data_IF_846470473267
#
_entry.id   IF_846470473267
#
_cell.length_a   1.000
_cell.length_b   1.000
_cell.length_c   1.000
_cell.angle_alpha   90.00
_cell.angle_beta   90.00
_cell.angle_gamma   90.00
#
_symmetry.space_group_name_H-M   'P 1'
#
loop_
_entity.id
_entity.type
_entity.pdbx_description
1 polymer ?
#
# COMPACT_ATOMS: atom_id res chain seq x y z
N UNK A 1 -6.09 -9.85 26.76
CA UNK A 1 -4.91 -8.73 27.14
C UNK A 1 -4.34 -7.80 26.53
N UNK A 2 -4.44 -6.60 26.32
CA UNK A 2 -3.81 -5.43 25.42
C UNK A 2 -2.50 -5.16 25.97
N UNK A 3 -1.72 -5.73 24.69
CA UNK A 3 -0.01 -5.48 24.93
C UNK A 3 0.70 -4.28 24.26
N UNK A 4 1.09 -3.60 24.45
CA UNK A 4 1.37 -2.44 23.57
C UNK A 4 2.82 -3.01 22.98
N UNK A 5 2.89 -2.87 21.73
CA UNK A 5 3.51 -3.33 20.39
C UNK A 5 4.78 -2.39 19.84
N UNK A 6 4.22 -1.27 19.74
CA UNK A 6 4.95 -0.09 19.23
C UNK A 6 3.58 1.19 18.85
N UNK A 7 4.27 1.91 17.82
CA UNK A 7 3.29 3.31 17.00
C UNK A 7 3.36 2.94 16.04
N UNK A 8 2.26 3.95 15.14
CA UNK A 8 2.37 4.16 13.94
C UNK A 8 3.41 4.96 13.47
N UNK A 9 4.34 4.33 12.36
CA UNK A 9 5.44 5.46 11.77
C UNK A 9 5.36 6.36 10.68
N UNK A 10 4.19 5.32 10.12
CA UNK A 10 4.17 6.03 8.82
C UNK A 10 2.72 6.02 8.23
N UNK A 11 2.10 6.69 7.71
CA UNK A 11 0.49 6.34 7.27
C UNK A 11 0.81 6.51 5.46
N UNK A 12 0.17 5.51 4.46
CA UNK A 12 0.55 5.93 3.08
C UNK A 12 -0.91 5.47 2.39
N UNK A 13 -1.49 6.17 1.49
CA UNK A 13 -2.75 5.87 0.60
C UNK A 13 -2.18 5.75 -0.51
N UNK A 14 -2.77 5.06 -1.56
CA UNK A 14 -2.41 4.74 -3.03
C UNK A 14 -3.47 4.94 -3.33
N UNK A 15 -4.43 6.03 -3.77
CA UNK A 15 -5.85 6.21 -4.89
C UNK A 15 -6.03 5.13 -5.29
N UNK A 16 -4.87 5.45 -7.06
CA UNK A 16 -4.67 4.35 -7.91
C UNK A 16 -4.06 2.93 -7.56
N UNK A 17 -4.37 2.17 -8.24
CA UNK A 17 -3.95 0.67 -8.44
C UNK A 17 -2.29 0.95 -8.94
N UNK A 18 -1.39 0.44 -8.18
CA UNK A 18 0.05 0.36 -9.05
C UNK A 18 0.90 1.77 -8.97
N UNK A 19 0.16 2.84 -8.80
CA UNK A 19 1.05 4.13 -8.98
C UNK A 19 0.85 4.96 -7.51
N UNK A 20 1.91 5.86 -7.56
CA UNK A 20 2.95 6.11 -6.49
C UNK A 20 1.61 6.97 -5.47
N UNK A 21 1.99 6.48 -3.93
CA UNK A 21 1.33 6.78 -2.91
C UNK A 21 1.57 7.73 -2.45
N UNK A 22 0.59 8.67 -1.35
CA UNK A 22 0.98 9.30 -0.67
C UNK A 22 1.27 9.49 0.58
N UNK A 23 2.08 9.97 1.16
CA UNK A 23 2.14 10.07 3.08
C UNK A 23 1.32 10.98 3.58
N UNK A 24 0.90 10.42 4.38
CA UNK A 24 -0.19 11.05 5.57
C UNK A 24 0.23 11.72 7.01
N UNK A 25 0.18 12.29 8.05
CA UNK A 25 0.10 12.55 9.31
C UNK A 25 -1.00 12.28 10.02
N UNK A 26 -2.15 12.34 8.82
CA UNK A 26 -3.58 12.07 9.55
C UNK A 26 -4.70 11.16 8.21
N UNK A 27 -4.77 9.65 8.90
CA UNK A 27 -6.02 9.11 7.94
C UNK A 27 -7.20 9.35 8.95
N UNK A 28 -8.46 8.91 7.68
CA UNK A 28 -9.51 8.25 8.32
C UNK A 28 -9.55 6.67 7.50
N UNK A 29 -9.28 5.79 8.92
CA UNK A 29 -10.03 4.26 8.84
C UNK A 29 -11.61 4.48 8.68
N UNK A 30 -11.86 3.74 7.22
CA UNK A 30 -12.96 3.42 7.33
C UNK A 30 -13.48 2.26 7.19
N UNK A 31 -14.80 1.60 7.02
CA UNK A 31 -14.98 -0.22 6.87
C UNK A 31 -14.32 -0.62 5.37
N UNK A 32 -13.82 0.23 4.58
CA UNK A 32 -13.35 0.18 3.08
C UNK A 32 -11.76 0.43 3.38
N UNK A 33 -11.11 0.65 4.56
CA UNK A 33 -9.51 0.50 4.84
C UNK A 33 -9.50 2.19 4.63
N UNK A 34 -8.17 2.51 4.77
CA UNK A 34 -8.24 4.11 4.47
C UNK A 34 -9.17 4.80 3.31
N UNK A 35 -9.79 5.87 3.59
CA UNK A 35 -10.16 6.74 2.74
C UNK A 35 -9.88 7.32 1.76
N UNK A 36 -10.34 6.93 0.47
CA UNK A 36 -9.64 6.80 -0.70
C UNK A 36 -8.59 6.01 -1.58
N UNK A 37 -8.22 5.10 -0.28
CA UNK A 37 -7.35 3.90 -1.08
C UNK A 37 -7.51 3.04 -1.66
N UNK A 38 -7.07 3.07 -2.97
CA UNK A 38 -6.95 1.40 -3.88
C UNK A 38 -8.46 2.08 -4.61
N UNK A 39 -9.18 3.36 -4.69
CA UNK A 39 -10.45 2.99 -5.33
C UNK A 39 -10.70 3.22 -6.52
N UNK A 40 -8.95 3.04 -7.42
CA UNK A 40 -8.82 3.48 -8.84
C UNK A 40 -8.38 2.36 -9.00
N UNK A 41 -8.21 1.62 -10.39
CA UNK A 41 -7.40 0.61 -10.99
C UNK A 41 -7.73 0.90 -13.06
N UNK A 42 -6.45 0.41 -13.33
CA UNK A 42 -7.11 0.64 -14.99
C UNK A 42 -7.15 -1.21 -15.49
N UNK A 43 -8.07 -0.75 -15.87
CA UNK A 43 -8.53 -2.48 -16.75
C UNK A 43 -7.87 -2.63 -17.80
N UNK A 44 -7.19 -3.71 -18.46
CA UNK A 44 -6.76 -3.81 -19.56
C UNK A 44 -7.96 -4.80 -20.19
N UNK A 45 -8.38 -4.16 -21.35
CA UNK A 45 -9.63 -4.12 -22.33
C UNK A 45 -9.21 -5.39 -22.74
N UNK A 46 -7.91 -6.34 -23.43
CA UNK A 46 -7.95 -7.31 -24.00
C UNK A 46 -7.56 -9.21 -22.87
N UNK A 47 -7.92 -8.08 -21.56
CA UNK A 47 -7.18 -9.56 -20.80
C UNK A 47 -9.20 -9.79 -20.50
N UNK A 48 -9.22 -11.25 -20.88
CA UNK A 48 -10.67 -11.66 -20.04
C UNK A 48 -10.00 -12.94 -18.73
N UNK A 49 -9.35 -12.56 -17.86
CA UNK A 49 -8.56 -13.30 -16.95
C UNK A 49 -9.35 -12.89 -15.74
N UNK A 50 -10.01 -13.72 -14.27
CA UNK A 50 -10.39 -13.03 -13.38
C UNK A 50 -9.29 -11.99 -12.63
N UNK A 51 -8.37 -11.69 -13.07
CA UNK A 51 -7.58 -10.43 -12.67
C UNK A 51 -7.30 -9.43 -14.01
N UNK A 52 -8.03 -8.62 -14.42
CA UNK A 52 -7.48 -8.05 -15.43
C UNK A 52 -7.09 -6.97 -15.74
N UNK A 53 -7.07 -6.24 -14.24
CA UNK A 53 -6.34 -5.04 -13.62
C UNK A 53 -4.74 -5.00 -14.20
N UNK A 54 -4.20 -4.00 -14.24
CA UNK A 54 -3.01 -3.58 -15.14
C UNK A 54 -1.87 -3.13 -13.52
N UNK A 55 -1.03 -3.86 -13.60
CA UNK A 55 -0.54 -3.83 -12.33
C UNK A 55 0.98 -3.24 -12.76
N UNK A 56 1.83 -2.62 -11.79
CA UNK A 56 3.34 -2.19 -11.99
C UNK A 56 4.03 -3.25 -12.37
N UNK A 57 3.97 -4.65 -12.43
CA UNK A 57 4.26 -6.02 -12.56
C UNK A 57 4.70 -6.37 -13.93
N UNK A 58 3.33 -5.28 -14.66
CA UNK A 58 2.97 -5.42 -15.85
C UNK A 58 3.48 -4.32 -16.56
N UNK A 59 3.53 -3.14 -16.15
CA UNK A 59 4.17 -1.91 -16.84
C UNK A 59 4.67 -0.79 -15.26
N UNK A 60 6.21 -1.18 -15.24
CA UNK A 60 6.55 -0.74 -14.48
C UNK A 60 6.35 0.66 -14.25
N UNK A 61 6.35 1.83 -14.96
CA UNK A 61 6.16 3.00 -15.31
C UNK A 61 5.45 3.45 -14.69
N UNK A 62 4.05 2.45 -13.73
CA UNK A 62 3.01 2.93 -13.21
C UNK A 62 3.75 3.17 -11.69
N UNK A 63 4.47 3.15 -11.56
CA UNK A 63 5.06 3.67 -9.57
C UNK A 63 5.29 4.90 -9.80
N UNK A 64 5.70 5.60 -11.06
CA UNK A 64 6.23 6.80 -11.28
C UNK A 64 4.76 7.86 -11.38
N UNK A 65 3.47 7.34 -11.77
CA UNK A 65 2.30 8.05 -12.38
C UNK A 65 1.80 8.72 -10.54
N UNK A 66 2.23 10.22 -10.54
CA UNK A 66 1.23 10.41 -9.50
C UNK A 66 0.14 10.89 -9.44
N UNK A 67 -0.64 10.52 -8.79
CA UNK A 67 -2.17 11.17 -8.72
C UNK A 67 -2.43 12.16 -7.45
N UNK A 68 -3.13 13.17 -8.28
CA UNK A 68 -2.99 14.48 -6.93
C UNK A 68 -4.75 14.73 -7.31
N UNK A 69 -4.58 15.87 -6.45
CA UNK A 69 -5.86 16.29 -6.31
C UNK A 69 -6.01 17.98 -6.87
N UNK A 70 -6.56 18.59 -7.63
CA UNK A 70 -6.81 20.16 -7.97
C UNK A 70 -7.96 20.82 -7.19
N UNK A 71 -7.81 21.62 -6.42
CA UNK A 71 -8.72 22.08 -5.88
C UNK A 71 -9.60 22.90 -7.09
N UNK A 72 -9.19 24.19 -7.76
CA UNK A 72 -9.88 23.96 -9.00
C UNK A 72 -10.96 23.58 -9.35
N UNK A 73 -12.40 23.70 -9.23
CA UNK A 73 -13.23 22.99 -10.07
C UNK A 73 -13.67 21.94 -9.44
N UNK A 74 -12.96 21.16 -8.91
CA UNK A 74 -12.92 19.86 -8.30
C UNK A 74 -14.31 19.72 -8.29
N UNK A 75 -15.33 18.80 -9.05
CA UNK A 75 -16.28 18.07 -8.67
C UNK A 75 -15.86 16.82 -8.40
N UNK A 76 -16.94 16.06 -7.49
CA UNK A 76 -16.67 14.82 -7.47
C UNK A 76 -16.72 14.47 -5.97
N UNK A 77 -15.93 13.15 -5.51
CA UNK A 77 -15.79 12.72 -4.16
C UNK A 77 -13.82 13.20 -3.74
N UNK A 78 -14.51 14.35 -2.98
CA UNK A 78 -12.94 14.50 -2.38
C UNK A 78 -11.78 13.79 -1.76
N UNK A 79 -12.36 12.74 -1.97
CA UNK A 79 -11.19 11.74 -1.49
C UNK A 79 -10.42 10.75 -2.65
N UNK A 80 -10.52 11.39 -3.67
CA UNK A 80 -10.22 11.08 -4.68
C UNK A 80 -9.81 11.78 -5.54
N UNK A 81 -8.28 11.57 -6.61
CA UNK A 81 -7.81 12.20 -7.65
C UNK A 81 -8.23 13.00 -8.43
N UNK A 82 -7.78 13.61 -8.67
CA UNK A 82 -8.45 14.26 -9.84
C UNK A 82 -7.57 14.74 -11.57
N UNK A 83 -7.06 14.67 -11.06
CA UNK A 83 -5.46 14.33 -12.34
C UNK A 83 -4.46 13.43 -11.87
N UNK A 84 -3.80 12.81 -12.42
CA UNK A 84 -2.02 12.36 -12.73
C UNK A 84 -1.75 12.63 -13.41
N UNK A 85 -0.46 13.15 -12.62
CA UNK A 85 1.04 13.65 -13.10
C UNK A 85 1.96 12.08 -14.03
N UNK A 86 2.15 12.25 -15.46
CA UNK A 86 3.00 11.30 -16.09
C UNK A 86 4.19 11.42 -15.30
N UNK A 87 5.03 10.54 -15.69
CA UNK A 87 6.34 10.49 -15.28
C UNK A 87 7.23 11.76 -16.68
N UNK A 88 6.43 12.25 -17.46
CA UNK A 88 7.06 13.54 -18.11
C UNK A 88 6.34 14.64 -17.97
N UNK A 89 5.91 15.02 -17.04
CA UNK A 89 5.54 15.78 -15.71
C UNK A 89 3.61 16.41 -16.35
N UNK A 90 3.35 15.70 -17.40
CA UNK A 90 2.14 16.20 -18.23
C UNK A 90 1.05 16.12 -16.90
N UNK A 91 0.13 16.78 -16.87
CA UNK A 91 -1.11 16.67 -16.08
C UNK A 91 -2.20 16.07 -16.69
N UNK A 92 -2.85 14.90 -16.63
CA UNK A 92 -4.17 14.39 -17.32
C UNK A 92 -5.13 14.27 -16.01
N UNK A 93 -6.37 14.39 -16.62
CA UNK A 93 -7.64 14.09 -15.92
C UNK A 93 -7.78 12.82 -15.16
N UNK A 94 -8.59 12.36 -14.12
CA UNK A 94 -8.23 10.79 -13.70
C UNK A 94 -9.42 10.00 -14.63
N UNK A 95 -9.85 10.77 -15.48
CA UNK A 95 -11.56 10.28 -16.20
C UNK A 95 -11.16 10.34 -17.70
N UNK A 96 -10.15 10.90 -18.23
CA UNK A 96 -9.95 11.49 -19.51
C UNK A 96 -9.48 10.46 -20.12
N UNK A 97 -9.79 10.39 -21.56
CA UNK A 97 -9.32 9.14 -22.63
C UNK A 97 -8.21 9.65 -22.73
N UNK A 98 -7.18 10.87 -22.53
CA UNK A 98 -5.98 10.94 -23.32
C UNK A 98 -4.97 10.19 -21.67
N UNK A 99 -5.51 10.29 -20.32
CA UNK A 99 -4.83 9.63 -19.55
C UNK A 99 -4.51 7.83 -19.74
N UNK A 100 -6.33 7.49 -19.93
CA UNK A 100 -6.25 6.15 -20.84
C UNK A 100 -5.42 5.59 -21.70
N UNK A 101 -5.44 6.73 -22.93
CA UNK A 101 -4.23 6.70 -24.19
C UNK A 101 -3.07 6.34 -23.86
N UNK A 102 -2.39 7.05 -22.98
CA UNK A 102 -1.17 7.13 -22.82
C UNK A 102 -0.79 6.32 -21.98
N UNK A 103 -1.78 5.55 -20.49
CA UNK A 103 -1.17 4.26 -20.17
C UNK A 103 -1.03 3.03 -21.08
N UNK A 104 -2.08 3.09 -22.04
CA UNK A 104 -2.08 1.96 -23.18
C UNK A 104 -0.72 2.42 -24.20
N UNK A 105 -0.83 3.28 -24.57
CA UNK A 105 0.43 3.44 -25.03
C UNK A 105 1.95 2.89 -24.62
N UNK A 106 1.97 3.46 -23.10
CA UNK A 106 3.36 2.54 -22.80
C UNK A 106 3.00 0.96 -22.38
N UNK A 107 1.81 0.46 -21.90
CA UNK A 107 1.42 -0.53 -22.21
C UNK A 107 1.79 -1.56 -23.52
N UNK A 108 0.97 -1.33 -24.26
CA UNK A 108 1.56 -1.84 -25.97
C UNK A 108 -0.34 -2.03 -26.01
N UNK A 109 -1.15 -2.20 -25.38
CA UNK A 109 -2.65 -2.76 -25.52
C UNK A 109 -3.78 -1.37 -24.52
N UNK A 110 -5.02 -1.52 -25.18
CA UNK A 110 -5.99 -0.80 -24.57
C UNK A 110 -6.19 -1.04 -22.69
N UNK A 111 -6.42 0.23 -22.26
CA UNK A 111 -6.86 0.08 -20.89
C UNK A 111 -8.06 1.01 -20.47
N UNK A 112 -8.81 0.95 -19.38
CA UNK A 112 -9.41 1.65 -19.05
C UNK A 112 -9.75 2.04 -17.41
N UNK A 113 -10.05 3.55 -17.14
CA UNK A 113 -9.49 3.59 -15.65
C UNK A 113 -10.79 3.07 -15.96
N UNK A 114 -11.09 2.51 -14.18
CA UNK A 114 -12.37 1.71 -13.31
C UNK A 114 -12.24 2.75 -11.94
N UNK A 115 -13.58 2.41 -11.18
CA UNK A 115 -13.48 3.20 -9.84
C UNK A 115 -15.02 2.51 -9.44
N UNK A 116 -14.35 1.77 -8.48
CA UNK A 116 -15.24 1.16 -7.27
C UNK A 116 -16.16 2.39 -6.23
N UNK A 117 -16.72 2.10 -6.28
CA UNK A 117 -17.94 2.74 -5.44
C UNK A 117 -17.63 2.64 -3.88
N UNK A 118 -17.03 0.77 -3.53
CA UNK A 118 -17.33 0.65 -2.42
C UNK A 118 -15.93 0.11 -2.77
N UNK A 119 -15.09 -0.59 -1.51
CA UNK A 119 -14.00 -1.55 -1.54
C UNK A 119 -13.03 -1.03 -2.22
N UNK A 120 -11.96 -2.03 -1.96
CA UNK A 120 -10.56 -1.50 -2.81
C UNK A 120 -10.09 -2.36 -4.09
N UNK A 121 -9.23 -1.77 -4.89
CA UNK A 121 -8.92 -3.08 -5.98
C UNK A 121 -7.68 -3.38 -5.24
N UNK A 122 -7.82 -4.42 -4.19
CA UNK A 122 -6.52 -4.76 -3.71
C UNK A 122 -7.00 -6.54 -2.47
N UNK A 123 -6.32 -7.20 -2.34
CA UNK A 123 -6.54 -8.47 -1.32
C UNK A 123 -7.44 -8.21 -0.31
N UNK A 124 -6.85 -7.49 0.63
CA UNK A 124 -7.37 -6.79 2.10
C UNK A 124 -7.12 -5.06 2.16
N UNK A 125 -8.15 -4.76 3.10
CA UNK A 125 -8.53 -3.48 3.42
C UNK A 125 -7.21 -2.72 4.06
N UNK A 126 -6.18 -3.35 4.42
CA UNK A 126 -5.36 -2.56 5.31
C UNK A 126 -4.25 -3.75 4.87
N UNK A 127 -3.02 -2.78 4.78
CA UNK A 127 -1.42 -3.66 4.74
C UNK A 127 -0.94 -2.62 5.61
N UNK A 128 -0.22 -3.68 6.49
CA UNK A 128 0.78 -3.29 7.04
C UNK A 128 1.98 -3.91 7.68
N UNK A 129 3.09 -3.23 7.60
CA UNK A 129 4.45 -4.09 7.77
C UNK A 129 5.55 -3.51 8.86
N UNK A 130 6.18 -3.75 9.37
CA UNK A 130 6.91 -3.35 10.56
C UNK A 130 8.18 -2.70 9.77
N UNK A 131 8.36 -1.27 10.30
CA UNK A 131 10.05 -0.81 9.60
C UNK A 131 11.17 -1.45 9.70
N UNK A 132 11.09 -2.64 10.82
CA UNK A 132 12.72 -3.35 11.28
C UNK A 132 12.61 -4.96 10.14
N UNK A 133 11.00 -4.98 9.38
CA UNK A 133 11.18 -6.00 8.77
C UNK A 133 11.69 -5.59 7.29
N UNK A 134 11.29 -4.55 7.18
CA UNK A 134 12.02 -3.70 5.69
C UNK A 134 13.28 -3.61 5.77
N UNK A 135 14.10 -3.28 6.72
CA UNK A 135 15.42 -2.73 7.41
C UNK A 135 15.83 -4.27 7.02
N UNK A 136 15.54 -5.30 7.60
CA UNK A 136 16.34 -6.32 7.14
C UNK A 136 16.51 -7.33 6.11
N UNK A 137 14.54 -6.97 5.24
CA UNK A 137 14.84 -7.31 3.67
C UNK A 137 15.75 -6.89 3.18
N UNK A 138 16.15 -5.50 3.64
CA UNK A 138 17.00 -4.37 3.17
C UNK A 138 18.40 -5.26 2.70
N UNK A 139 18.78 -5.52 4.29
CA UNK A 139 20.09 -5.53 4.76
C UNK A 139 20.77 -7.34 3.94
N UNK A 140 19.69 -8.01 3.66
CA UNK A 140 19.60 -9.47 2.96
C UNK A 140 19.78 -9.42 1.68
N UNK A 141 18.84 -8.43 1.03
CA UNK A 141 19.11 -8.14 -0.29
C UNK A 141 20.84 -8.04 -0.59
N UNK A 142 21.46 -7.51 0.13
CA UNK A 142 22.84 -7.43 -0.41
C UNK A 142 23.27 -5.51 -0.87
N UNK A 143 24.74 -6.10 -1.25
CA UNK A 143 25.40 -4.55 -1.18
C UNK A 143 25.22 -3.18 -1.91
N UNK A 144 23.24 -4.15 -2.62
CA UNK A 144 22.69 -2.54 -3.24
C UNK A 144 21.62 -1.42 -3.04
N UNK A 145 21.97 -2.07 -1.56
CA UNK A 145 21.02 -1.09 -0.32
C UNK A 145 22.20 -0.95 0.80
N UNK A 146 22.05 0.36 0.88
CA UNK A 146 22.46 0.91 2.18
C UNK A 146 21.50 0.66 3.29
N UNK A 147 22.15 0.37 4.21
CA UNK A 147 21.44 -0.70 5.73
C UNK A 147 20.59 -0.05 5.87
N UNK A 148 20.44 0.93 5.22
CA UNK A 148 19.23 2.22 5.93
C UNK A 148 18.40 2.66 4.57
N UNK A 149 18.34 2.02 3.11
CA UNK A 149 17.81 2.42 2.24
C UNK A 149 16.83 2.13 1.17
N UNK A 150 16.68 0.98 1.91
CA UNK A 150 15.17 0.30 1.52
C UNK A 150 14.03 0.65 1.65
N UNK A 151 13.22 1.52 0.78
CA UNK A 151 12.34 2.46 0.95
C UNK A 151 10.81 0.93 1.00
N UNK A 152 10.21 2.10 2.14
CA UNK A 152 8.76 1.09 1.96
C UNK A 152 8.31 1.31 1.43
N UNK A 153 7.69 2.19 0.45
CA UNK A 153 7.01 2.13 -0.48
C UNK A 153 7.21 1.52 -1.43
N UNK A 154 8.50 0.95 -1.26
CA UNK A 154 7.87 -1.23 -2.36
C UNK A 154 7.21 -2.13 -1.62
N UNK A 155 6.75 -2.03 -0.77
CA UNK A 155 6.17 -2.66 -0.01
C UNK A 155 4.49 -2.39 -0.15
N UNK A 156 4.29 -1.04 -0.22
CA UNK A 156 3.17 0.03 -0.17
C UNK A 156 2.01 -0.66 0.99
N UNK A 157 2.43 -0.42 1.99
CA UNK A 157 2.19 -0.67 3.23
C UNK A 157 1.26 0.80 3.48
N UNK A 158 -0.13 0.32 4.03
CA UNK A 158 -0.98 1.65 4.59
C UNK A 158 -0.44 2.32 5.80
N UNK A 159 -0.35 1.00 6.63
CA UNK A 159 0.59 1.65 7.89
C UNK A 159 1.95 1.19 8.10
N UNK A 160 2.92 1.98 7.83
CA UNK A 160 4.37 1.26 8.85
C UNK A 160 4.43 1.64 10.28
N UNK A 161 4.91 0.44 10.93
CA UNK A 161 4.87 0.01 12.68
C UNK A 161 5.95 0.34 12.96
N UNK A 162 6.72 1.05 13.80
CA UNK A 162 7.47 1.35 14.51
C UNK A 162 7.29 0.52 16.05
N UNK A 163 8.43 -1.00 16.06
CA UNK A 163 8.35 -1.75 17.25
C UNK A 163 8.69 -1.43 18.53
N UNK A 164 8.51 -1.86 19.64
CA UNK A 164 8.93 -1.48 21.00
C UNK A 164 10.54 -2.17 20.76
N UNK A 165 10.10 -3.59 20.59
CA UNK A 165 11.56 -4.09 20.27
C UNK A 165 11.85 -4.66 18.93
N UNK A 166 12.63 -3.81 18.48
CA UNK A 166 13.18 -4.22 16.86
C UNK A 166 13.81 -5.70 17.13
N UNK A 167 12.25 -6.60 16.25
CA UNK A 167 12.37 -7.89 15.83
C UNK A 167 11.82 -7.66 14.56
N UNK A 168 12.67 -8.10 13.36
CA UNK A 168 12.03 -8.17 11.93
C UNK A 168 10.76 -9.91 11.70
N UNK A 169 9.92 -9.26 11.18
CA UNK A 169 8.89 -10.22 11.06
C UNK A 169 7.67 -11.05 12.39
N UNK A 170 8.33 -10.05 13.26
CA UNK A 170 7.16 -9.84 14.04
C UNK A 170 5.56 -9.37 14.15
N UNK A 171 5.04 -9.02 13.08
CA UNK A 171 4.01 -9.11 12.49
C UNK A 171 3.55 -10.26 11.98
N UNK A 172 4.44 -11.53 11.84
CA UNK A 172 3.88 -12.45 11.49
C UNK A 172 2.83 -13.46 12.60
N UNK A 173 2.88 -12.79 13.75
CA UNK A 173 3.56 -13.46 15.01
C UNK A 173 1.62 -12.76 15.42
N UNK A 174 0.47 -11.90 14.71
CA UNK A 174 -0.26 -11.10 15.37
C UNK A 174 -1.59 -11.47 14.01
N UNK A 175 -0.92 -12.67 13.69
CA UNK A 175 -2.35 -13.49 12.84
C UNK A 175 -3.65 -13.67 13.91
N UNK A 176 -4.97 -13.47 13.72
CA UNK A 176 -5.89 -13.47 14.05
C UNK A 176 -6.38 -12.33 15.28
N UNK A 177 -5.00 -11.60 15.61
CA UNK A 177 -5.39 -10.59 16.62
C UNK A 177 -5.81 -9.51 16.34
N UNK A 178 -6.28 -8.38 17.09
CA UNK A 178 -6.67 -7.23 17.04
C UNK A 178 -5.76 -6.19 16.97
N UNK A 179 -5.27 -5.08 16.35
CA UNK A 179 -4.58 -4.08 16.71
C UNK A 179 -5.61 -2.87 16.55
N UNK A 180 -5.40 -2.75 17.76
CA UNK A 180 -6.56 -1.00 18.63
C UNK A 180 -4.98 0.45 18.48
N UNK A 181 -5.38 1.18 17.65
CA UNK A 181 -4.71 2.42 17.53
C UNK A 181 -5.07 2.94 18.52
N UNK A 182 -4.34 3.57 19.14
CA UNK A 182 -4.75 4.33 21.01
C UNK A 182 -5.42 3.01 22.27
N UNK A 183 -5.63 3.62 23.49
CA UNK A 183 -6.10 2.80 24.39
C UNK A 183 -7.76 3.44 24.66
N UNK A 184 -8.30 2.16 24.84
CA UNK A 184 -9.80 2.18 25.09
C UNK A 184 -10.49 1.73 23.96
N UNK A 185 -11.95 1.76 24.11
CA UNK A 185 -12.81 0.78 23.75
C UNK A 185 -13.30 1.38 22.13
N UNK A 186 -13.32 3.02 22.11
CA UNK A 186 -13.32 3.45 20.82
C UNK A 186 -12.27 3.52 19.80
N UNK A 187 -10.86 3.02 20.74
CA UNK A 187 -9.96 2.94 19.51
C UNK A 187 -10.28 2.94 18.33
N UNK A 188 -9.55 3.41 17.19
CA UNK A 188 -9.58 2.59 15.86
C UNK A 188 -9.15 1.23 15.82
N UNK A 189 -9.80 0.00 15.21
CA UNK A 189 -8.79 -1.48 15.23
C UNK A 189 -8.78 -1.96 13.53
N UNK A 190 -8.07 -2.87 13.17
CA UNK A 190 -8.13 -3.65 12.31
C UNK A 190 -7.98 -5.08 12.90
N UNK A 191 -8.70 -6.24 12.63
CA UNK A 191 -8.20 -7.57 12.27
C UNK A 191 -7.30 -8.29 11.88
N UNK A 192 -6.04 -8.75 12.20
CA UNK A 192 -5.10 -9.25 10.87
C UNK A 192 -5.77 -10.48 10.71
N UNK A 193 -6.03 -10.52 9.17
CA UNK A 193 -6.64 -12.24 8.35
C UNK A 193 -5.39 -12.73 7.73
N UNK A 194 -4.63 -12.43 7.27
CA UNK A 194 -3.15 -13.12 6.78
C UNK A 194 -2.03 -12.33 6.40
N UNK A 195 -0.80 -12.83 6.32
CA UNK A 195 -0.19 -12.58 5.94
C UNK A 195 0.42 -12.11 4.31
N UNK A 196 1.07 -10.76 4.23
CA UNK A 196 0.96 -10.37 2.83
C UNK A 196 2.00 -11.13 1.90
N UNK A 197 1.81 -11.66 0.98
CA UNK A 197 2.25 -12.34 0.15
C UNK A 197 3.09 -11.10 -1.05
N UNK A 198 4.20 -11.85 -1.21
CA UNK A 198 4.92 -10.61 -2.32
C UNK A 198 5.08 -10.60 -3.86
N UNK A 199 4.75 -10.22 -4.45
CA UNK A 199 4.68 -10.25 -5.84
C UNK A 199 6.12 -9.55 -6.38
N UNK A 200 6.44 -9.82 -7.41
CA UNK A 200 7.90 -9.25 -8.61
C UNK A 200 7.35 -7.34 -7.88
N UNK A 201 6.78 -6.62 -7.57
CA UNK A 201 6.35 -5.18 -7.97
C UNK A 201 6.51 -4.60 -6.39
N UNK A 202 7.42 -5.62 -5.03
CA UNK A 202 8.32 -4.93 -4.56
C UNK A 202 10.24 -4.84 -4.62
N UNK A 203 10.07 -5.34 -6.36
CA UNK A 203 11.22 -4.87 -6.69
C UNK A 203 11.62 -3.70 -7.64
N UNK A 204 10.50 -2.59 -7.27
CA UNK A 204 9.98 -1.52 -8.15
C UNK A 204 10.77 -0.82 -7.14
N UNK A 205 11.63 -0.20 -8.11
CA UNK A 205 12.07 1.38 -7.23
C UNK A 205 10.71 2.35 -7.31
N UNK A 206 10.37 3.22 -6.40
CA UNK A 206 9.34 4.08 -5.78
C UNK A 206 9.50 4.99 -7.03
N UNK A 207 10.62 5.27 -7.05
CA UNK A 207 11.08 6.90 -7.51
C UNK A 207 11.59 6.55 -9.02
N UNK A 208 12.43 5.69 -9.62
CA UNK A 208 13.05 5.15 -10.77
C UNK A 208 12.39 4.23 -11.67
N UNK A 209 11.30 3.57 -11.21
CA UNK A 209 10.68 2.30 -11.42
C UNK A 209 11.93 1.47 -12.09
N UNK A 210 13.17 1.31 -11.37
CA UNK A 210 14.45 0.42 -11.71
C UNK A 210 14.08 -0.55 -11.01
N UNK A 211 14.51 -1.87 -11.22
CA UNK A 211 14.15 -3.40 -10.82
C UNK A 211 15.41 -3.16 -10.10
N UNK A 212 15.16 -4.23 -8.78
CA UNK A 212 16.22 -4.45 -8.17
C UNK A 212 15.41 -6.52 -7.56
N UNK A 213 15.96 -7.34 -8.32
CA UNK A 213 15.17 -8.44 -8.22
C UNK A 213 15.73 -9.15 -6.94
N UNK A 214 16.81 -8.76 -6.29
CA UNK A 214 17.33 -9.58 -4.98
C UNK A 214 16.12 -9.01 -3.59
N UNK A 215 15.48 -7.89 -3.52
CA UNK A 215 14.78 -7.63 -2.93
C UNK A 215 13.74 -8.51 -2.75
N UNK A 216 12.87 -8.90 -3.78
CA UNK A 216 11.71 -10.04 -3.91
C UNK A 216 12.96 -11.40 -3.37
N UNK A 217 13.94 -12.10 -4.19
CA UNK A 217 14.83 -13.47 -3.63
C UNK A 217 14.93 -12.91 -2.29
N UNK A 218 15.33 -11.55 -1.45
CA UNK A 218 15.33 -11.90 0.09
C UNK A 218 14.11 -11.83 0.96
N UNK A 219 13.29 -11.63 0.47
CA UNK A 219 11.54 -12.23 1.32
C UNK A 219 11.25 -13.19 1.09
N UNK A 220 11.91 -14.25 -0.30
CA UNK A 220 11.60 -15.72 -0.34
C UNK A 220 12.17 -16.55 0.56
N UNK A 221 13.25 -16.20 0.45
CA UNK A 221 14.46 -16.93 1.21
C UNK A 221 14.19 -16.84 2.55
N UNK A 222 13.87 -15.66 2.91
CA UNK A 222 13.88 -15.60 4.51
C UNK A 222 12.48 -15.43 5.36
N UNK A 223 11.80 -15.62 4.30
CA UNK A 223 10.25 -15.63 5.12
C UNK A 223 9.12 -16.40 4.09
N UNK A 224 9.41 -17.37 2.93
CA UNK A 224 8.77 -17.95 2.38
C UNK A 224 7.85 -17.48 1.70
N UNK A 225 8.26 -15.79 0.81
CA UNK A 225 7.64 -14.64 0.10
C UNK A 225 6.69 -14.13 0.91
N UNK A 226 7.00 -13.88 2.37
CA UNK A 226 5.77 -13.26 2.77
C UNK A 226 6.60 -11.73 3.45
N UNK A 227 5.66 -10.68 3.80
CA UNK A 227 6.32 -9.45 4.26
C UNK A 227 5.14 -8.65 4.69
N UNK A 228 5.53 -8.37 5.83
CA UNK A 228 4.05 -7.43 6.79
C UNK A 228 2.94 -8.74 6.72
N UNK A 229 1.39 -8.30 6.79
CA UNK A 229 0.30 -8.79 6.91
C UNK A 229 -1.29 -7.46 6.30
N UNK A 230 -2.04 -8.58 6.05
CA UNK A 230 -3.11 -7.86 5.46
C UNK A 230 -4.16 -7.98 6.86
N UNK A 231 -5.41 -7.14 6.73
CA UNK A 231 -5.61 -6.97 8.09
C UNK A 231 -7.83 -6.32 7.45
N UNK A 232 -8.71 -6.82 8.46
CA UNK A 232 -9.93 -6.04 7.73
C UNK A 232 -10.18 -5.56 9.04
N UNK A 233 -10.96 -4.19 8.57
CA UNK A 233 -11.46 -2.97 10.11
C UNK A 233 -12.23 -3.34 10.49
N UNK A 234 -11.91 -3.64 11.79
CA UNK A 234 -13.15 -3.77 12.71
C UNK A 234 -13.93 -3.10 13.40
N UNK A 235 -13.20 -1.13 13.95
CA UNK A 235 -13.35 -0.12 13.95
C UNK A 235 -12.73 0.97 13.30
N UNK A 236 -14.11 1.83 13.06
CA UNK A 236 -13.85 2.95 12.56
C UNK A 236 -13.19 4.31 13.37
N UNK A 237 -12.38 4.86 13.02
CA UNK A 237 -12.32 5.70 13.08
C UNK A 237 -10.58 7.16 12.76
N UNK A 238 -10.34 7.67 12.91
CA UNK A 238 -9.22 8.40 12.73
C UNK A 238 -7.47 7.92 13.23
N UNK A 239 -6.79 7.66 12.15
CA UNK A 239 -5.27 7.56 12.65
C UNK A 239 -4.72 8.31 12.50
N UNK A 240 -3.32 8.37 13.29
CA UNK A 240 -2.41 9.62 12.76
C UNK A 240 -0.66 8.69 13.19
N UNK A 241 0.31 9.47 12.66
CA UNK A 241 1.91 9.48 13.06
C UNK A 241 2.21 9.52 14.23
N UNK A 242 2.78 8.92 15.14
CA UNK A 242 3.26 8.61 16.46
C UNK A 242 2.17 7.86 17.39
N UNK A 243 0.91 7.38 16.92
CA UNK A 243 -0.03 6.61 17.68
C UNK A 243 0.39 5.86 18.26
N UNK A 244 0.06 5.03 19.50
CA UNK A 244 0.31 3.64 19.76
C UNK A 244 -0.78 2.79 19.88
N UNK A 245 0.49 1.51 19.21
CA UNK A 245 -0.70 0.01 18.52
C UNK A 245 -0.89 -0.76 19.77
N UNK A 246 -2.30 -1.12 20.23
CA UNK A 246 -1.84 -2.31 21.41
C UNK A 246 -2.26 -3.63 20.51
N UNK A 247 -1.31 -4.69 20.90
CA UNK A 247 -2.19 -6.06 20.14
C UNK A 247 -3.36 -6.57 21.39
N UNK A 248 -4.08 -7.22 20.62
CA UNK A 248 -4.97 -8.00 21.27
C UNK A 248 -4.85 -9.45 20.42
N UNK A 249 -4.31 -10.49 21.51
CA UNK A 249 -3.56 -11.56 20.22
C UNK A 249 -4.85 -12.53 20.13
N UNK A 250 -4.99 -13.80 19.19
CA UNK A 250 -6.17 -14.11 18.93
C UNK A 250 -6.40 -15.01 20.21
N UNK A 251 -7.92 -15.08 20.83
CA UNK A 251 -7.99 -16.53 22.10
C UNK A 251 -7.99 -17.60 21.22
N UNK A 252 -6.80 -18.90 21.47
CA UNK A 252 -6.80 -19.94 21.12
C UNK A 252 -8.34 -20.57 21.44
#
# INVERSE_FOLDING_TARGET
MLIEIGQVEAIFRYPVKSMAGERLEVANLGWHGLDGDRRLAFRRMDDRSGMPWLTASKLPELVLFTPLRREDGAQGDPLLPTHVRTPDGEEMPVFGEDLAKEVGRRYGAPVQMMQLRHGIFDEATISVIASDTVHEIGRLAGRSFDVQSLDVRRFRPNIVVRLLRSVPFQEDEWLGGVLSFGEGDDAPAITVTMRDERCSMVNLDPDSASPAPEVLKAVVRVNQNKAGIYATVTRIGRLAVGQTIFLRAATG
#
